data_IF_567795391540
#
_entry.id   IF_567795391540
#
_cell.length_a   1.000
_cell.length_b   1.000
_cell.length_c   1.000
_cell.angle_alpha   90.00
_cell.angle_beta   90.00
_cell.angle_gamma   90.00
#
_symmetry.space_group_name_H-M   'P 1'
#
loop_
_entity.id
_entity.type
_entity.pdbx_description
1 polymer ?
#
# COMPACT_ATOMS: atom_id res chain seq x y z
N UNK A 1 5.09 9.54 -12.51
CA UNK A 1 4.76 10.00 -11.45
C UNK A 1 6.65 10.45 -10.60
N UNK A 2 6.77 10.77 -9.79
CA UNK A 2 8.02 11.68 -9.24
C UNK A 2 8.96 10.26 -8.57
N UNK A 3 8.11 9.07 -7.94
CA UNK A 3 8.42 8.29 -7.40
C UNK A 3 8.58 8.59 -5.27
N UNK A 4 8.12 9.63 -5.39
CA UNK A 4 7.80 10.54 -3.87
C UNK A 4 6.69 9.91 -3.30
N UNK A 5 6.14 9.60 -2.50
CA UNK A 5 4.92 9.46 -1.44
C UNK A 5 4.58 11.21 -1.22
N UNK A 6 3.71 11.40 -2.19
CA UNK A 6 2.71 12.78 -1.98
C UNK A 6 1.55 12.94 -2.67
N UNK A 7 0.64 13.79 -3.05
CA UNK A 7 -0.28 14.12 -3.53
C UNK A 7 -0.56 15.12 -4.75
N UNK A 8 0.90 15.27 -5.16
CA UNK A 8 1.24 16.34 -5.87
C UNK A 8 0.60 16.68 -7.36
N UNK A 9 -0.16 17.35 -8.11
CA UNK A 9 -0.66 17.26 -9.40
C UNK A 9 0.78 17.73 -10.29
N UNK A 10 0.04 17.47 -11.99
CA UNK A 10 1.20 18.40 -12.68
C UNK A 10 1.89 17.34 -13.99
N UNK A 11 3.27 17.73 -14.01
CA UNK A 11 3.38 16.39 -15.35
C UNK A 11 3.74 15.03 -14.65
N UNK A 12 4.22 14.32 -15.90
CA UNK A 12 4.34 13.08 -15.33
C UNK A 12 5.92 12.64 -14.29
N UNK A 13 6.92 13.81 -14.47
CA UNK A 13 8.07 13.80 -13.04
C UNK A 13 7.84 14.88 -11.84
N UNK A 14 6.85 15.30 -12.01
CA UNK A 14 6.51 15.91 -10.84
C UNK A 14 5.60 15.48 -9.88
N UNK A 15 4.68 15.00 -10.77
CA UNK A 15 3.18 14.28 -9.82
C UNK A 15 3.75 13.11 -9.08
N UNK A 16 2.76 13.34 -7.79
CA UNK A 16 2.87 12.30 -6.67
C UNK A 16 1.62 11.42 -6.49
N UNK A 17 1.81 10.33 -5.63
CA UNK A 17 0.93 9.30 -5.39
C UNK A 17 1.33 8.92 -3.99
N UNK A 18 0.46 8.19 -3.14
CA UNK A 18 0.65 7.83 -1.98
C UNK A 18 -0.06 6.23 -2.33
N UNK A 19 0.51 5.29 -2.73
CA UNK A 19 0.51 3.86 -2.30
C UNK A 19 -1.40 3.38 -3.16
N UNK A 20 -0.82 4.31 -4.60
CA UNK A 20 -2.42 3.76 -5.22
C UNK A 20 -2.20 2.18 -6.20
N UNK A 21 -3.69 2.28 -6.08
CA UNK A 21 -4.48 0.42 -6.18
C UNK A 21 -5.19 0.62 -7.41
N UNK A 22 -6.27 0.61 -7.82
CA UNK A 22 -6.89 0.25 -8.58
C UNK A 22 -6.76 1.49 -9.83
N UNK A 23 -6.80 0.59 -11.17
CA UNK A 23 -6.89 1.73 -12.21
C UNK A 23 -7.77 1.28 -13.52
N UNK A 24 -8.69 2.55 -13.95
CA UNK A 24 -9.36 1.99 -15.12
C UNK A 24 -9.00 3.10 -15.97
N UNK A 25 -8.54 2.48 -17.47
CA UNK A 25 -8.70 3.34 -18.62
C UNK A 25 -10.10 3.61 -19.56
N UNK A 26 -9.87 4.87 -19.63
CA UNK A 26 -11.23 5.21 -20.56
C UNK A 26 -10.62 6.42 -21.59
N UNK A 27 -10.66 5.81 -23.30
CA UNK A 27 -10.57 6.56 -24.42
C UNK A 27 -8.56 6.54 -23.78
N UNK A 28 -7.99 7.57 -24.14
CA UNK A 28 -6.61 8.09 -23.79
C UNK A 28 -6.54 8.62 -22.18
N UNK A 29 -7.70 8.04 -21.31
CA UNK A 29 -7.66 9.03 -19.71
C UNK A 29 -7.32 7.56 -18.96
N UNK A 30 -6.54 7.47 -18.14
CA UNK A 30 -6.06 6.89 -17.12
C UNK A 30 -6.75 7.17 -16.02
N UNK A 31 -7.72 6.49 -15.31
CA UNK A 31 -8.03 7.25 -13.58
C UNK A 31 -7.34 6.32 -12.51
N UNK A 32 -7.16 6.90 -11.70
CA UNK A 32 -6.03 6.13 -10.57
C UNK A 32 -6.66 6.02 -8.79
N UNK A 33 -6.92 5.08 -8.45
CA UNK A 33 -7.90 5.20 -6.69
C UNK A 33 -6.39 5.54 -6.08
N UNK A 34 -6.07 6.62 -6.01
CA UNK A 34 -4.82 7.04 -4.79
C UNK A 34 -5.15 6.44 -3.30
N UNK A 35 -5.33 5.77 -2.72
CA UNK A 35 -5.37 4.71 -2.05
C UNK A 35 -5.66 5.37 -0.53
N UNK A 36 -4.27 5.92 -0.05
CA UNK A 36 -3.43 6.27 0.69
C UNK A 36 -3.41 7.89 1.28
N UNK A 37 -4.11 8.23 0.09
CA UNK A 37 -4.06 10.00 -0.38
C UNK A 37 -5.79 9.93 -0.01
N UNK A 38 -6.48 9.18 -0.32
CA UNK A 38 -8.16 9.18 -0.22
C UNK A 38 -8.57 9.91 -1.78
N UNK A 39 -8.10 9.36 -2.76
CA UNK A 39 -8.22 10.32 -3.89
C UNK A 39 -8.22 9.68 -5.18
N UNK A 40 -9.38 10.50 -6.03
CA UNK A 40 -9.06 9.99 -7.27
C UNK A 40 -8.86 10.59 -8.30
N UNK A 41 -7.73 9.83 -8.75
CA UNK A 41 -6.55 11.04 -10.16
C UNK A 41 -7.06 10.89 -11.06
N UNK A 42 -6.37 11.78 -12.16
CA UNK A 42 -6.90 11.69 -13.46
C UNK A 42 -5.47 11.97 -14.08
N UNK A 43 -5.58 10.98 -15.21
CA UNK A 43 -3.88 10.88 -15.80
C UNK A 43 -4.21 11.08 -17.34
N UNK A 44 -4.01 12.17 -17.97
CA UNK A 44 -3.90 12.15 -19.00
C UNK A 44 -2.76 12.10 -20.01
N UNK A 45 -3.01 10.52 -20.84
CA UNK A 45 -1.78 10.17 -21.60
C UNK A 45 -1.36 10.83 -22.80
N UNK A 46 -2.15 11.74 -23.52
CA UNK A 46 -1.87 12.50 -24.02
C UNK A 46 -1.07 13.68 -24.17
N UNK A 47 -1.60 14.29 -23.05
CA UNK A 47 -1.29 15.89 -22.56
C UNK A 47 0.07 15.06 -21.32
N UNK A 48 0.20 14.49 -21.22
CA UNK A 48 1.20 13.59 -20.07
C UNK A 48 0.98 14.39 -18.80
N UNK A 49 -0.42 14.73 -18.53
CA UNK A 49 -0.38 15.28 -16.91
C UNK A 49 -1.52 14.51 -16.03
N UNK A 50 -1.31 14.92 -14.71
CA UNK A 50 -2.22 14.20 -13.89
C UNK A 50 -2.88 15.08 -12.86
N UNK A 51 -4.01 15.29 -12.58
CA UNK A 51 -5.28 15.85 -11.76
C UNK A 51 -5.76 15.51 -11.10
N UNK A 52 -5.84 16.14 -10.08
CA UNK A 52 -6.98 15.47 -9.09
C UNK A 52 -8.66 15.70 -9.43
N UNK A 53 -9.67 15.16 -9.40
CA UNK A 53 -10.78 15.30 -9.88
C UNK A 53 -11.90 14.65 -8.41
N UNK A 54 -11.39 13.82 -7.19
CA UNK A 54 -11.94 13.73 -6.23
C UNK A 54 -11.20 13.49 -5.24
N UNK A 55 -12.07 13.96 -3.91
CA UNK A 55 -11.18 13.67 -2.66
C UNK A 55 -10.21 14.71 -2.37
N UNK A 56 -10.59 15.23 -1.14
CA UNK A 56 -9.73 16.50 -0.15
C UNK A 56 -8.52 16.05 0.29
N UNK A 57 -7.99 14.81 0.09
CA UNK A 57 -6.68 14.43 0.44
C UNK A 57 -6.67 14.04 1.58
N UNK A 58 -7.48 13.75 2.72
CA UNK A 58 -7.97 13.03 4.20
C UNK A 58 -8.68 12.18 4.26
N UNK A 59 -8.34 11.47 5.12
CA UNK A 59 -9.62 10.53 5.69
C UNK A 59 -11.03 10.86 5.83
N UNK A 60 -11.88 10.30 5.48
CA UNK A 60 -12.85 10.33 5.47
C UNK A 60 -13.58 9.99 6.73
N UNK A 61 -14.37 10.15 7.68
CA UNK A 61 -15.12 9.83 8.82
C UNK A 61 -16.39 9.63 8.60
N UNK A 62 -17.53 10.08 7.40
CA UNK A 62 -18.49 9.97 7.41
C UNK A 62 -18.39 8.96 5.89
N UNK A 63 -19.52 7.72 5.33
CA UNK A 63 -20.01 7.18 4.61
C UNK A 63 -20.88 7.33 4.12
N UNK A 64 -21.54 9.31 4.50
CA UNK A 64 -22.80 9.34 3.54
C UNK A 64 -23.04 10.78 3.51
N UNK A 65 -22.22 11.27 2.66
CA UNK A 65 -22.25 13.02 2.33
C UNK A 65 -23.64 13.40 2.22
N UNK A 66 -23.56 14.56 3.25
CA UNK A 66 -24.43 15.28 3.57
C UNK A 66 -25.36 14.64 4.63
N UNK A 67 -25.09 13.59 5.33
CA UNK A 67 -26.08 13.64 6.72
C UNK A 67 -25.32 14.22 7.67
N UNK A 68 -23.99 14.33 7.88
CA UNK A 68 -23.64 15.42 8.83
C UNK A 68 -24.33 16.57 9.38
N UNK A 69 -25.00 17.00 8.01
CA UNK A 69 -25.28 18.47 7.96
C UNK A 69 -27.02 17.99 8.52
N UNK A 70 -27.97 16.81 8.67
CA UNK A 70 -29.05 16.71 9.49
C UNK A 70 -29.87 15.74 7.78
N UNK A 71 -28.98 15.49 6.50
CA UNK A 71 -29.78 15.27 5.50
C UNK A 71 -30.08 13.67 5.66
N UNK A 72 -30.99 12.85 6.46
CA UNK A 72 -30.70 11.75 6.72
C UNK A 72 -31.93 11.04 5.62
N UNK A 73 -32.19 11.23 4.83
CA UNK A 73 -33.36 10.92 3.84
C UNK A 73 -32.88 11.22 2.52
N UNK A 74 -31.88 10.33 1.49
CA UNK A 74 -31.00 10.47 0.59
C UNK A 74 -31.92 10.93 -0.41
N UNK A 75 -31.46 11.15 -1.70
CA UNK A 75 -29.99 10.48 -2.06
C UNK A 75 -28.67 11.40 -1.37
N UNK A 76 -27.67 10.62 -1.13
CA UNK A 76 -26.51 11.24 -0.32
C UNK A 76 -25.42 11.81 -1.29
N UNK A 77 -25.29 12.42 -1.87
CA UNK A 77 -24.40 13.20 -2.62
C UNK A 77 -23.48 14.44 -2.50
N UNK A 78 -22.21 15.01 -2.85
CA UNK A 78 -21.44 15.53 -2.47
C UNK A 78 -20.82 16.01 -3.99
N UNK A 79 -20.28 16.94 -3.77
CA UNK A 79 -18.66 17.53 -5.07
C UNK A 79 -17.95 16.83 -4.93
N UNK A 80 -17.56 15.97 -6.23
CA UNK A 80 -16.39 15.30 -6.11
C UNK A 80 -14.98 15.97 -5.16
N UNK A 81 -14.48 17.05 -5.56
CA UNK A 81 -13.74 17.68 -5.13
C UNK A 81 -13.54 18.36 -3.39
N UNK A 82 -14.37 18.22 -2.89
CA UNK A 82 -14.87 18.49 -1.55
C UNK A 82 -15.33 17.75 -0.62
N UNK A 83 -15.73 16.67 -1.42
CA UNK A 83 -16.31 14.99 -0.39
C UNK A 83 -15.39 14.07 -0.11
N UNK A 84 -14.87 14.40 1.38
CA UNK A 84 -13.56 13.09 1.14
C UNK A 84 -14.16 12.24 1.01
N UNK A 85 -12.74 11.11 1.11
CA UNK A 85 -12.93 9.82 0.32
C UNK A 85 -12.42 8.97 1.47
N UNK A 86 -12.56 7.66 1.73
CA UNK A 86 -11.91 6.88 2.65
C UNK A 86 -11.34 5.42 1.81
N UNK A 87 -10.14 5.52 1.57
CA UNK A 87 -9.03 4.01 0.98
C UNK A 87 -10.09 3.55 -0.43
N UNK A 88 -10.65 4.31 -1.46
CA UNK A 88 -10.84 3.90 -2.52
C UNK A 88 -9.44 3.18 -3.18
N UNK A 89 -10.17 1.93 -3.46
CA UNK A 89 -9.45 0.78 -3.77
C UNK A 89 -9.38 0.26 -4.80
N UNK A 90 -10.57 -0.13 -5.73
CA UNK A 90 -10.93 0.17 -7.04
C UNK A 90 -11.82 0.68 -8.42
N UNK A 91 -11.88 0.97 -9.12
CA UNK A 91 -12.32 1.38 -10.13
C UNK A 91 -13.01 0.93 -11.73
N UNK A 92 -14.18 1.00 -11.44
CA UNK A 92 -15.02 0.95 -13.13
C UNK A 92 -15.73 1.87 -14.04
N UNK A 93 -15.59 1.96 -15.28
CA UNK A 93 -16.27 2.76 -15.67
C UNK A 93 -17.48 1.87 -16.85
N UNK A 94 -18.56 2.66 -16.23
CA UNK A 94 -19.69 1.62 -16.78
C UNK A 94 -21.08 3.31 -17.63
N UNK A 95 -20.74 3.76 -18.94
CA UNK A 95 -20.78 5.01 -19.48
C UNK A 95 -20.23 5.99 -18.96
N UNK A 96 -20.87 7.27 -18.93
CA UNK A 96 -20.80 7.92 -18.04
C UNK A 96 -20.44 8.36 -16.54
N UNK A 97 -20.54 7.01 -15.95
CA UNK A 97 -20.22 6.65 -14.64
C UNK A 97 -19.68 6.18 -14.22
N UNK A 98 -18.65 6.20 -13.22
CA UNK A 98 -17.14 5.88 -12.40
C UNK A 98 -17.88 5.60 -11.19
N UNK A 99 -17.84 4.08 -11.19
CA UNK A 99 -17.66 3.29 -9.97
C UNK A 99 -16.85 2.73 -9.53
N UNK A 100 -16.99 3.11 -7.77
CA UNK A 100 -15.40 3.19 -6.57
C UNK A 100 -15.86 2.14 -5.66
N UNK A 101 -15.06 1.28 -5.65
CA UNK A 101 -15.02 0.46 -4.68
C UNK A 101 -14.35 1.19 -3.38
N UNK A 102 -14.85 1.25 -2.11
CA UNK A 102 -14.43 2.36 -1.48
C UNK A 102 -14.32 1.45 -0.37
N UNK A 103 -12.98 1.03 -0.48
CA UNK A 103 -13.12 -0.33 0.75
C UNK A 103 -13.12 0.55 2.19
N UNK A 104 -12.77 1.58 2.75
CA UNK A 104 -12.74 2.11 3.97
C UNK A 104 -14.06 2.12 4.77
N UNK A 105 -15.31 2.61 3.84
CA UNK A 105 -16.45 2.51 4.58
C UNK A 105 -17.50 1.20 4.02
N UNK A 106 -16.97 0.55 3.53
CA UNK A 106 -16.74 -0.82 2.90
C UNK A 106 -18.73 -0.75 1.99
N UNK A 107 -18.44 -0.17 1.02
CA UNK A 107 -19.45 0.59 0.27
C UNK A 107 -18.96 0.68 -1.43
N UNK A 108 -19.61 0.03 -2.34
CA UNK A 108 -19.73 0.73 -3.85
C UNK A 108 -20.11 2.01 -3.75
N UNK A 109 -19.35 3.15 -4.25
CA UNK A 109 -19.53 4.38 -4.90
C UNK A 109 -19.60 4.75 -5.99
N UNK A 110 -20.13 5.44 -6.38
CA UNK A 110 -20.37 6.42 -8.31
C UNK A 110 -20.09 8.09 -8.13
N UNK A 111 -19.28 7.81 -8.92
CA UNK A 111 -19.24 8.91 -9.24
C UNK A 111 -19.38 9.72 -11.17
N UNK A 112 -20.05 10.79 -11.23
CA UNK A 112 -20.26 11.18 -12.70
C UNK A 112 -18.96 11.67 -13.17
N UNK A 113 -18.60 11.07 -14.58
CA UNK A 113 -17.37 11.76 -15.25
C UNK A 113 -17.11 13.16 -15.32
N UNK A 114 -18.36 13.86 -15.50
CA UNK A 114 -18.35 15.41 -15.79
C UNK A 114 -18.25 16.18 -14.67
N UNK A 115 -18.03 15.19 -13.51
CA UNK A 115 -17.64 15.44 -11.79
C UNK A 115 -18.49 16.66 -11.15
N UNK A 116 -20.12 16.58 -11.40
CA UNK A 116 -21.08 16.87 -10.91
C UNK A 116 -21.99 16.18 -9.58
N UNK A 117 -21.17 14.88 -9.30
CA UNK A 117 -21.80 14.42 -8.37
C UNK A 117 -20.87 13.23 -7.97
N UNK A 118 -20.58 12.80 -6.80
CA UNK A 118 -20.08 11.26 -6.22
C UNK A 118 -20.74 11.10 -4.81
N UNK A 119 -21.11 9.71 -4.55
CA UNK A 119 -21.73 9.09 -3.78
C UNK A 119 -22.00 7.29 -3.26
N UNK A 120 -22.36 7.28 -2.41
CA UNK A 120 -22.78 5.60 -2.24
C UNK A 120 -23.88 5.49 -3.43
N UNK A 121 -23.24 4.30 -4.10
CA UNK A 121 -24.23 3.80 -5.06
C UNK A 121 -24.84 2.11 -4.42
N UNK A 122 -23.88 1.25 -3.44
CA UNK A 122 -24.19 0.85 -2.63
C UNK A 122 -23.77 0.07 -2.04
N UNK A 123 -24.50 -0.77 -0.67
CA UNK A 123 -24.08 -1.02 0.80
C UNK A 123 -24.61 0.20 1.59
N UNK A 124 -24.90 -0.34 3.24
CA UNK A 124 -25.08 0.59 4.22
C UNK A 124 -24.08 0.97 5.07
N UNK A 125 -22.68 0.42 4.92
CA UNK A 125 -21.44 0.92 5.50
C UNK A 125 -21.52 0.00 6.80
N UNK A 126 -22.21 -0.80 7.01
CA UNK A 126 -21.70 -1.97 8.05
C UNK A 126 -20.48 -2.96 7.09
N UNK A 127 -19.52 -3.13 8.26
CA UNK A 127 -18.69 -4.79 7.92
C UNK A 127 -19.60 -6.06 7.77
N UNK A 128 -20.26 -6.07 6.67
CA UNK A 128 -20.88 -7.60 6.61
C UNK A 128 -20.86 -7.98 4.98
N UNK A 129 -21.17 -9.45 5.02
CA UNK A 129 -22.22 -10.16 3.65
C UNK A 129 -23.36 -10.28 3.67
N UNK A 130 -23.98 -9.22 3.33
CA UNK A 130 -25.47 -9.14 3.56
C UNK A 130 -26.10 -8.69 1.96
N UNK A 131 -26.95 -9.85 1.03
CA UNK A 131 -27.57 -9.47 -0.26
C UNK A 131 -28.40 -8.37 0.45
N UNK A 132 -29.24 -8.29 -0.69
CA UNK A 132 -30.63 -7.06 -0.64
C UNK A 132 -30.50 -5.58 -1.63
N UNK A 133 -31.13 -4.56 -1.12
CA UNK A 133 -31.18 -3.47 -1.44
C UNK A 133 -29.91 -2.80 -1.95
N UNK A 134 -29.77 -2.03 -2.84
CA UNK A 134 -28.26 -1.35 -2.95
C UNK A 134 -28.04 -0.08 -1.64
N UNK A 135 -29.06 0.20 -1.16
CA UNK A 135 -28.81 1.39 -0.19
C UNK A 135 -30.33 1.51 0.54
N UNK A 136 -29.72 1.43 2.05
CA UNK A 136 -30.71 1.87 2.99
C UNK A 136 -31.56 2.93 2.87
N UNK A 137 -32.91 3.42 3.76
CA UNK A 137 -34.00 4.56 4.04
C UNK A 137 -32.96 5.22 4.75
N UNK A 138 -32.12 4.72 5.57
CA UNK A 138 -30.94 6.14 6.52
C UNK A 138 -29.78 5.30 6.45
N UNK A 139 -28.71 6.41 6.63
CA UNK A 139 -27.51 6.20 7.29
C UNK A 139 -27.24 4.82 7.97
N UNK A 140 -26.16 4.09 7.79
CA UNK A 140 -25.94 2.98 8.47
C UNK A 140 -27.80 1.58 8.96
N UNK A 141 -28.72 1.97 8.01
CA UNK A 141 -29.50 1.23 8.58
C UNK A 141 -29.59 -0.34 8.02
N UNK A 142 -30.32 -1.28 8.25
CA UNK A 142 -30.39 -2.41 7.81
C UNK A 142 -31.85 -3.07 7.43
N UNK A 143 -32.69 -1.50 7.33
CA UNK A 143 -34.01 -2.14 6.67
C UNK A 143 -33.98 -1.33 5.33
N UNK A 144 -34.10 -1.91 4.02
CA UNK A 144 -34.83 -1.52 2.78
C UNK A 144 -36.17 -1.32 2.68
N UNK A 145 -36.10 -0.63 1.80
CA UNK A 145 -37.74 -0.11 0.97
C UNK A 145 -38.53 -1.35 0.87
N UNK A 146 -39.66 -1.39 1.76
CA UNK A 146 -39.84 -2.39 1.68
C UNK A 146 -40.13 -3.56 2.85
N UNK A 147 -40.01 -4.98 2.85
CA UNK A 147 -39.96 -5.91 3.78
C UNK A 147 -38.54 -6.69 3.80
N UNK A 148 -37.59 -5.75 2.83
CA UNK A 148 -36.55 -6.59 2.19
C UNK A 148 -35.13 -6.29 3.07
N UNK A 149 -33.87 -7.18 3.36
CA UNK A 149 -32.47 -6.42 3.86
C UNK A 149 -31.82 -5.27 2.82
N UNK A 150 -31.00 -4.60 3.30
CA UNK A 150 -30.18 -3.68 2.88
C UNK A 150 -28.63 -4.55 2.48
N UNK A 151 -28.01 -4.21 1.30
CA UNK A 151 -27.06 -4.70 1.20
C UNK A 151 -25.89 -4.22 2.10
N UNK A 152 -24.67 -5.30 2.33
CA UNK A 152 -23.71 -4.73 3.25
C UNK A 152 -22.25 -5.33 2.48
N UNK A 153 -21.33 -4.97 2.67
CA UNK A 153 -19.86 -5.32 1.94
C UNK A 153 -18.66 -5.51 3.36
N UNK A 154 -17.94 -5.72 3.02
CA UNK A 154 -16.80 -6.13 3.70
C UNK A 154 -15.49 -5.48 2.91
N UNK A 155 -15.02 -5.09 2.80
CA UNK A 155 -13.56 -4.09 2.46
C UNK A 155 -13.97 -4.04 0.98
N UNK A 156 -14.31 -3.65 -0.28
CA UNK A 156 -14.36 -4.16 -1.44
C UNK A 156 -13.37 -3.59 -2.60
N UNK A 157 -12.59 -4.47 -3.04
CA UNK A 157 -11.21 -3.90 -3.37
C UNK A 157 -10.83 -4.06 -4.58
N UNK A 158 -12.14 -4.96 -5.29
CA UNK A 158 -12.07 -4.98 -7.13
C UNK A 158 -13.34 -4.95 -7.80
N UNK A 159 -12.94 -4.75 -9.00
CA UNK A 159 -14.03 -4.45 -9.73
C UNK A 159 -13.96 -4.56 -11.08
N UNK A 160 -14.88 -5.16 -11.80
CA UNK A 160 -15.43 -5.70 -12.97
C UNK A 160 -16.53 -5.99 -13.36
N UNK A 161 -16.86 -5.44 -15.07
CA UNK A 161 -18.20 -6.61 -15.37
C UNK A 161 -18.19 -7.03 -16.54
N UNK A 162 -19.47 -7.19 -16.82
CA UNK A 162 -20.33 -7.82 -18.11
C UNK A 162 -21.14 -7.22 -18.70
N UNK A 163 -21.42 -6.04 -18.08
CA UNK A 163 -22.77 -5.04 -18.75
C UNK A 163 -23.84 -4.60 -17.99
N UNK A 164 -24.23 -6.00 -17.41
CA UNK A 164 -24.94 -5.91 -16.74
C UNK A 164 -24.77 -5.81 -14.82
N UNK A 165 -23.92 -6.52 -14.61
CA UNK A 165 -23.89 -6.77 -13.08
C UNK A 165 -22.47 -6.06 -13.45
N UNK A 166 -22.03 -5.13 -11.80
CA UNK A 166 -20.82 -4.91 -11.65
C UNK A 166 -20.51 -5.94 -10.86
N UNK A 167 -19.29 -6.78 -10.54
CA UNK A 167 -18.87 -7.64 -9.72
C UNK A 167 -17.70 -6.83 -8.88
N UNK A 168 -18.12 -7.44 -7.58
CA UNK A 168 -16.80 -6.84 -6.63
C UNK A 168 -16.10 -7.88 -5.86
N UNK A 169 -15.12 -7.72 -5.79
CA UNK A 169 -14.21 -8.38 -4.84
C UNK A 169 -14.46 -8.05 -3.52
N UNK A 170 -15.33 -8.62 -2.89
CA UNK A 170 -15.69 -8.08 -0.89
C UNK A 170 -14.85 -8.77 -0.24
N UNK A 171 -13.35 -8.19 0.14
CA UNK A 171 -12.67 -8.95 0.22
C UNK A 171 -12.34 -9.37 2.04
N UNK A 172 -12.38 -8.73 2.48
CA UNK A 172 -12.74 -9.07 3.91
C UNK A 172 -13.70 -10.09 4.38
N UNK A 173 -14.36 -9.94 3.27
CA UNK A 173 -15.84 -11.49 3.58
C UNK A 173 -15.69 -12.43 2.71
N UNK A 174 -14.29 -12.58 2.10
CA UNK A 174 -13.72 -13.64 0.89
C UNK A 174 -15.05 -13.84 0.30
N UNK A 175 -15.51 -13.21 -0.73
CA UNK A 175 -16.74 -13.39 -1.17
C UNK A 175 -16.42 -12.49 -2.50
N UNK A 176 -17.49 -13.00 -3.45
CA UNK A 176 -17.18 -12.66 -5.26
C UNK A 176 -18.94 -11.74 -5.31
N UNK A 177 -19.06 -10.68 -5.58
CA UNK A 177 -20.72 -9.85 -5.21
C UNK A 177 -21.06 -9.97 -6.24
N UNK A 178 -22.22 -9.63 -6.71
CA UNK A 178 -22.77 -8.76 -8.15
C UNK A 178 -23.84 -7.39 -7.50
N UNK A 179 -23.57 -6.73 -8.03
CA UNK A 179 -23.86 -5.33 -7.93
C UNK A 179 -24.83 -4.77 -9.43
N UNK A 180 -26.19 -4.40 -9.74
CA UNK A 180 -26.98 -4.39 -10.44
C UNK A 180 -26.95 -2.65 -10.54
N UNK A 181 -26.37 -2.71 -12.15
CA UNK A 181 -26.77 -1.22 -12.98
C UNK A 181 -28.45 -1.10 -12.73
N UNK A 182 -29.02 -1.96 -13.30
CA UNK A 182 -30.51 -2.23 -13.21
C UNK A 182 -30.43 -1.40 -11.75
N UNK A 183 -31.23 -0.65 -10.95
CA UNK A 183 -31.44 -0.29 -9.75
C UNK A 183 -32.88 -1.18 -9.51
N UNK A 184 -33.85 -1.74 -10.38
CA UNK A 184 -34.48 -2.20 -9.43
C UNK A 184 -34.31 -3.43 -9.10
N UNK A 185 -33.08 -4.24 -9.42
CA UNK A 185 -32.57 -5.08 -9.08
C UNK A 185 -31.79 -5.40 -7.67
N UNK A 186 -31.58 -6.11 -7.06
CA UNK A 186 -30.70 -6.64 -5.42
C UNK A 186 -29.35 -6.83 -6.02
N UNK A 187 -28.32 -6.63 -4.98
CA UNK A 187 -27.06 -6.49 -4.90
C UNK A 187 -27.74 -8.86 -4.40
N UNK A 188 -26.57 -9.64 -4.80
CA UNK A 188 -26.55 -10.91 -4.67
C UNK A 188 -25.43 -11.52 -4.74
N UNK A 189 -24.72 -12.41 -3.92
CA UNK A 189 -23.73 -12.87 -3.93
C UNK A 189 -23.11 -14.00 -5.00
N UNK A 190 -21.88 -13.96 -5.96
CA UNK A 190 -21.70 -14.71 -6.59
C UNK A 190 -21.36 -16.40 -6.13
N UNK A 191 -20.67 -15.82 -5.15
CA UNK A 191 -19.94 -17.37 -4.04
C UNK A 191 -19.07 -16.50 -2.76
N UNK A 192 -19.49 -17.30 -2.03
CA UNK A 192 -19.04 -17.02 -0.45
C UNK A 192 -19.98 -16.80 0.58
N UNK A 193 -19.92 -16.87 1.68
CA UNK A 193 -20.36 -16.93 2.89
C UNK A 193 -22.01 -16.19 3.20
N UNK A 194 -22.42 -14.98 2.55
CA UNK A 194 -23.95 -14.28 2.43
C UNK A 194 -25.33 -15.41 2.70
N UNK A 195 -25.44 -16.56 2.93
CA UNK A 195 -26.22 -17.51 3.02
C UNK A 195 -26.17 -17.95 4.51
N UNK A 196 -24.48 -17.79 5.43
CA UNK A 196 -24.56 -17.99 6.42
C UNK A 196 -25.18 -16.92 7.14
N UNK A 197 -25.80 -17.90 8.67
CA UNK A 197 -26.80 -16.84 9.83
C UNK A 197 -25.44 -16.10 10.73
N UNK A 198 -24.31 -16.63 10.92
CA UNK A 198 -23.07 -15.64 11.33
C UNK A 198 -22.16 -16.23 10.82
N UNK A 199 -21.00 -15.64 11.09
CA UNK A 199 -19.46 -16.04 11.61
C UNK A 199 -18.87 -15.59 9.67
N UNK A 200 -19.99 -14.83 8.90
CA UNK A 200 -19.53 -14.74 7.10
C UNK A 200 -18.21 -14.17 7.17
N UNK A 201 -17.86 -13.09 7.68
CA UNK A 201 -16.30 -12.44 7.79
C UNK A 201 -15.23 -13.96 8.05
N UNK A 202 -15.25 -14.72 9.00
CA UNK A 202 -14.29 -15.95 9.49
C UNK A 202 -14.77 -17.54 8.42
N UNK A 203 -15.72 -17.47 7.46
CA UNK A 203 -15.85 -18.42 6.39
C UNK A 203 -15.26 -18.12 5.52
N UNK A 204 -13.54 -18.39 5.56
CA UNK A 204 -12.69 -18.82 4.47
C UNK A 204 -12.05 -19.93 4.60
N UNK A 205 -11.18 -19.84 3.64
CA UNK A 205 -10.59 -20.80 3.25
C UNK A 205 -9.91 -21.38 1.60
N UNK A 206 -9.44 -22.59 1.41
CA UNK A 206 -9.50 -23.10 0.08
C UNK A 206 -10.12 -24.08 -0.53
N UNK A 207 -11.03 -23.53 -1.42
CA UNK A 207 -12.01 -24.93 -1.81
C UNK A 207 -13.10 -24.49 -2.85
N UNK A 208 -12.57 -25.60 -4.33
CA UNK A 208 -13.09 -25.53 -4.96
C UNK A 208 -14.33 -26.53 -5.39
N UNK A 209 -15.51 -26.14 -5.96
CA UNK A 209 -16.40 -26.67 -6.54
C UNK A 209 -17.53 -25.76 -7.05
N UNK A 210 -19.00 -26.73 -6.21
CA UNK A 210 -20.09 -25.65 -6.70
C UNK A 210 -20.50 -24.60 -5.60
N UNK A 211 -21.31 -23.83 -5.79
CA UNK A 211 -21.02 -22.40 -5.47
C UNK A 211 -21.55 -22.20 -3.75
N UNK A 212 -21.85 -23.23 -3.38
CA UNK A 212 -22.26 -23.61 -2.25
C UNK A 212 -20.94 -24.20 -1.09
N UNK A 213 -20.29 -24.61 -1.58
CA UNK A 213 -18.68 -25.66 -1.00
C UNK A 213 -17.23 -24.25 -1.55
N UNK A 214 -17.53 -23.41 -2.22
CA UNK A 214 -16.28 -22.48 -2.51
C UNK A 214 -16.17 -21.51 -1.03
N UNK A 215 -14.45 -21.98 -1.13
CA UNK A 215 -14.32 -21.22 -0.03
C UNK A 215 -12.95 -20.04 -0.80
N UNK A 216 -13.26 -19.04 -0.73
CA UNK A 216 -12.01 -17.91 -1.09
C UNK A 216 -11.17 -17.32 0.52
N UNK A 217 -10.08 -17.07 0.28
CA UNK A 217 -9.22 -16.49 1.15
C UNK A 217 -9.15 -14.66 0.87
N UNK A 218 -9.66 -13.72 1.57
CA UNK A 218 -9.04 -11.96 1.28
C UNK A 218 -8.93 -12.10 -0.44
N UNK A 219 -9.79 -12.45 -1.40
CA UNK A 219 -9.46 -12.01 -2.42
C UNK A 219 -10.02 -10.72 -2.60
N UNK A 220 -8.69 -10.39 -3.95
CA UNK A 220 -8.73 -8.74 -3.95
C UNK A 220 -8.92 -8.61 -5.35
N UNK A 221 -8.15 -9.08 -6.52
CA UNK A 221 -8.19 -9.11 -7.78
C UNK A 221 -9.53 -9.80 -8.35
N UNK A 222 -10.24 -9.18 -9.44
CA UNK A 222 -11.38 -9.65 -9.92
C UNK A 222 -11.55 -8.84 -11.55
N UNK A 223 -11.54 -10.00 -12.67
CA UNK A 223 -11.52 -9.67 -13.97
C UNK A 223 -12.51 -10.24 -14.49
N UNK A 224 -13.86 -9.77 -15.67
CA UNK A 224 -14.53 -10.55 -16.17
C UNK A 224 -13.86 -10.86 -17.58
N UNK A 225 -14.47 -12.12 -17.98
CA UNK A 225 -14.22 -12.17 -19.61
C UNK A 225 -14.62 -13.69 -19.86
N UNK A 226 -15.32 -13.65 -20.72
CA UNK A 226 -16.69 -14.78 -21.72
C UNK A 226 -17.34 -15.62 -20.52
N UNK A 227 -17.78 -14.97 -19.82
CA UNK A 227 -19.19 -15.35 -18.92
C UNK A 227 -18.18 -16.50 -17.77
N UNK A 228 -16.93 -15.52 -17.92
CA UNK A 228 -16.25 -16.32 -16.25
C UNK A 228 -15.51 -15.11 -15.46
N UNK A 229 -15.35 -15.16 -14.12
CA UNK A 229 -14.53 -14.32 -13.14
C UNK A 229 -13.36 -14.59 -12.93
N UNK A 230 -12.33 -13.91 -13.32
CA UNK A 230 -11.34 -14.31 -12.77
C UNK A 230 -11.00 -13.77 -11.51
N UNK A 231 -10.01 -14.99 -10.37
CA UNK A 231 -10.12 -13.86 -9.22
C UNK A 231 -8.45 -13.77 -9.23
N UNK A 232 -8.07 -13.20 -7.99
CA UNK A 232 -6.77 -13.19 -7.26
C UNK A 232 -7.63 -14.08 -5.98
N UNK A 233 -7.36 -15.45 -5.20
CA UNK A 233 -7.64 -15.51 -4.34
C UNK A 233 -5.93 -15.26 -3.24
N UNK A 234 -5.89 -14.17 -2.89
CA UNK A 234 -4.85 -13.79 -2.49
C UNK A 234 -3.50 -14.21 -1.64
N UNK A 235 -4.46 -14.76 -0.46
CA UNK A 235 -4.23 -15.30 0.22
C UNK A 235 -3.75 -16.68 0.38
N UNK A 236 -4.68 -17.05 -0.53
CA UNK A 236 -4.43 -18.55 -0.95
C UNK A 236 -3.37 -19.03 -2.06
N UNK A 237 -2.84 -17.71 -2.44
CA UNK A 237 -1.61 -17.37 -3.31
C UNK A 237 -2.03 -18.39 -4.96
N UNK A 238 -3.23 -18.32 -5.20
CA UNK A 238 -4.04 -18.53 -6.33
C UNK A 238 -4.88 -17.54 -7.53
N UNK A 239 -4.40 -18.13 -8.55
CA UNK A 239 -5.79 -17.30 -9.79
C UNK A 239 -6.48 -18.26 -9.41
N UNK A 240 -8.20 -18.06 -8.97
CA UNK A 240 -9.28 -19.00 -9.36
C UNK A 240 -10.06 -18.55 -11.12
N UNK A 241 -11.11 -19.47 -11.41
CA UNK A 241 -12.09 -18.87 -11.88
C UNK A 241 -13.68 -19.50 -11.94
N UNK A 242 -14.34 -18.56 -11.59
CA UNK A 242 -15.46 -19.06 -11.53
C UNK A 242 -16.73 -18.46 -12.28
N UNK A 243 -17.48 -19.68 -12.52
CA UNK A 243 -18.44 -19.12 -13.91
C UNK A 243 -19.45 -18.23 -13.34
N UNK A 244 -19.77 -17.33 -13.74
CA UNK A 244 -20.25 -16.03 -13.23
C UNK A 244 -22.13 -15.89 -13.27
N UNK A 245 -22.47 -17.38 -13.92
CA UNK A 245 -23.95 -17.58 -13.67
C UNK A 245 -24.06 -18.29 -12.70
N UNK A 246 -23.39 -19.41 -12.13
CA UNK A 246 -23.54 -20.23 -11.58
C UNK A 246 -23.11 -20.55 -10.53
N UNK A 247 -21.86 -19.78 -10.84
CA UNK A 247 -20.39 -19.45 -9.23
C UNK A 247 -20.18 -20.96 -9.02
N UNK A 248 -19.91 -21.66 -9.89
CA UNK A 248 -19.20 -23.04 -9.96
C UNK A 248 -17.60 -22.64 -10.10
N UNK A 249 -16.29 -22.62 -8.97
CA UNK A 249 -15.42 -22.22 -8.84
C UNK A 249 -14.16 -23.36 -9.37
N UNK A 250 -13.15 -23.50 -9.84
CA UNK A 250 -12.05 -24.03 -9.93
C UNK A 250 -10.84 -23.03 -9.49
N UNK A 251 -9.91 -23.89 -9.62
CA UNK A 251 -8.35 -23.15 -8.87
C UNK A 251 -7.75 -23.17 -10.53
N UNK A 252 -7.74 -21.92 -11.36
CA UNK A 252 -7.20 -21.41 -12.70
C UNK A 252 -5.44 -21.41 -12.80
N UNK A 253 -4.68 -21.20 -11.93
CA UNK A 253 -3.07 -21.60 -11.68
C UNK A 253 -3.05 -20.95 -9.98
N UNK A 254 -1.80 -21.67 -9.68
CA UNK A 254 -1.23 -21.22 -8.60
C UNK A 254 -1.26 -22.95 -7.80
N UNK A 255 -0.57 -23.28 -7.38
CA UNK A 255 -0.36 -24.06 -6.31
C UNK A 255 -0.90 -24.09 -4.84
N UNK A 256 -0.98 -23.10 -4.32
CA UNK A 256 -1.00 -22.34 -2.66
C UNK A 256 -0.17 -22.14 -2.58
N UNK A 257 1.34 -22.75 -2.88
CA UNK A 257 2.34 -22.46 -2.32
C UNK A 257 2.91 -20.79 -2.43
N UNK A 258 3.57 -20.09 -1.22
CA UNK A 258 4.17 -18.38 -1.60
C UNK A 258 5.25 -18.90 -2.69
N UNK A 259 5.71 -18.00 -3.64
CA UNK A 259 6.92 -18.00 -4.45
C UNK A 259 6.93 -17.79 -5.99
N UNK A 260 7.98 -17.45 -6.48
CA UNK A 260 7.81 -16.90 -7.55
C UNK A 260 8.96 -18.27 -8.50
N UNK A 261 7.82 -18.81 -9.80
CA UNK A 261 8.43 -19.84 -9.95
C UNK A 261 7.68 -19.90 -11.54
N UNK A 262 7.51 -19.92 -12.63
CA UNK A 262 6.85 -19.84 -13.96
C UNK A 262 6.25 -21.68 -14.25
N UNK A 263 7.18 -22.36 -13.91
CA UNK A 263 7.43 -23.70 -14.64
C UNK A 263 5.84 -24.28 -13.64
N UNK A 264 6.13 -24.38 -12.10
CA UNK A 264 5.37 -24.37 -11.03
C UNK A 264 4.25 -23.49 -11.27
N UNK A 265 3.78 -22.65 -11.73
CA UNK A 265 3.07 -21.66 -11.61
C UNK A 265 2.98 -20.65 -10.15
N UNK A 266 4.39 -20.66 -9.16
CA UNK A 266 3.97 -20.58 -8.22
C UNK A 266 3.31 -18.66 -8.10
N UNK A 267 2.78 -18.13 -7.22
CA UNK A 267 2.54 -16.80 -6.80
C UNK A 267 2.50 -16.49 -5.29
N UNK A 268 2.69 -15.11 -5.24
CA UNK A 268 3.09 -14.67 -3.68
C UNK A 268 1.95 -13.17 -3.43
N UNK A 269 0.84 -13.68 -2.69
CA UNK A 269 -0.31 -12.53 -2.33
C UNK A 269 -0.65 -11.75 -3.82
N UNK A 270 -0.96 -12.01 -5.01
CA UNK A 270 -1.31 -11.83 -6.44
C UNK A 270 -3.10 -10.40 -5.78
N UNK A 271 -2.29 -9.66 -5.59
CA UNK A 271 -3.96 -8.45 -5.86
C UNK A 271 -4.64 -7.90 -6.62
N UNK A 272 -3.84 -8.12 -7.82
CA UNK A 272 -4.89 -7.56 -8.93
C UNK A 272 -4.31 -8.15 -10.36
N UNK A 273 -5.62 -8.09 -11.44
CA UNK A 273 -5.41 -9.11 -12.40
C UNK A 273 -6.18 -8.16 -13.50
N UNK A 274 -5.61 -8.45 -15.03
CA UNK A 274 -6.54 -7.58 -16.27
C UNK A 274 -6.29 -8.75 -17.43
N UNK A 275 -7.05 -8.66 -18.32
CA UNK A 275 -7.34 -9.91 -19.34
C UNK A 275 -6.79 -8.93 -20.66
N UNK A 276 -6.16 -8.86 -21.90
CA UNK A 276 -5.74 -8.77 -23.01
C UNK A 276 -5.32 -9.54 -23.71
N UNK A 277 -5.96 -9.90 -24.79
CA UNK A 277 -6.24 -10.97 -25.76
C UNK A 277 -6.41 -12.16 -25.40
N UNK A 278 -5.18 -13.06 -25.37
CA UNK A 278 -5.44 -14.73 -24.62
C UNK A 278 -4.63 -14.39 -23.46
N UNK A 279 -4.19 -13.67 -22.93
CA UNK A 279 -3.33 -13.44 -21.41
C UNK A 279 -4.26 -12.78 -20.45
N UNK A 280 -3.70 -13.55 -19.82
CA UNK A 280 -4.13 -12.51 -18.30
C UNK A 280 -3.25 -12.39 -17.56
N UNK A 281 -2.60 -10.90 -16.99
CA UNK A 281 -1.85 -10.25 -16.32
C UNK A 281 -1.88 -10.06 -14.98
N UNK A 282 -1.19 -10.62 -13.84
CA UNK A 282 -1.60 -10.71 -12.41
C UNK A 282 -0.32 -9.43 -12.30
N UNK A 283 -0.87 -8.47 -10.93
CA UNK A 283 0.22 -8.48 -10.09
C UNK A 283 0.62 -9.06 -9.02
N UNK A 284 1.70 -9.58 -9.11
CA UNK A 284 2.09 -10.64 -8.20
C UNK A 284 2.76 -9.84 -6.81
N UNK A 285 2.04 -9.25 -5.83
CA UNK A 285 2.79 -8.08 -5.32
C UNK A 285 4.14 -8.02 -4.26
N UNK A 286 3.87 -9.59 -3.70
CA UNK A 286 4.84 -9.90 -2.98
C UNK A 286 6.15 -10.14 -3.00
N UNK A 287 5.97 -10.78 -4.75
CA UNK A 287 7.14 -11.41 -5.77
C UNK A 287 7.75 -9.90 -6.53
N UNK A 288 7.11 -8.93 -6.38
CA UNK A 288 7.16 -7.58 -7.20
C UNK A 288 7.37 -7.80 -8.60
N UNK A 289 6.68 -8.79 -9.10
CA UNK A 289 6.37 -8.87 -10.69
C UNK A 289 4.84 -9.10 -11.10
N UNK A 290 5.02 -8.41 -12.44
CA UNK A 290 3.70 -9.12 -13.29
C UNK A 290 4.05 -10.03 -13.77
N UNK A 291 2.99 -11.15 -13.70
CA UNK A 291 3.15 -12.31 -14.34
C UNK A 291 2.31 -12.23 -15.11
N UNK A 292 2.19 -13.46 -15.88
CA UNK A 292 1.13 -13.94 -17.06
C UNK A 292 0.99 -15.20 -17.26
N UNK A 293 -0.68 -15.08 -17.33
CA UNK A 293 -1.26 -16.55 -17.79
C UNK A 293 -2.18 -16.52 -18.79
N UNK A 294 -1.46 -17.60 -20.19
CA UNK A 294 -2.03 -17.79 -21.21
C UNK A 294 -3.64 -18.79 -20.82
N UNK A 295 -4.63 -17.98 -21.10
CA UNK A 295 -6.24 -18.71 -21.01
C UNK A 295 -6.11 -20.05 -21.93
N UNK A 296 -5.47 -20.33 -22.49
CA UNK A 296 -6.04 -21.47 -22.91
C UNK A 296 -5.36 -22.61 -22.35
N UNK A 297 -3.63 -22.61 -22.54
CA UNK A 297 -2.63 -23.57 -22.28
C UNK A 297 -2.79 -23.26 -20.28
N UNK A 298 -3.12 -21.94 -20.14
CA UNK A 298 -2.45 -21.51 -18.50
C UNK A 298 -1.64 -21.66 -17.84
N UNK A 299 -0.38 -21.51 -19.08
CA UNK A 299 0.69 -21.43 -18.68
C UNK A 299 1.21 -20.14 -18.07
N UNK A 300 1.94 -20.36 -16.85
CA UNK A 300 2.33 -19.27 -16.32
C UNK A 300 3.84 -18.77 -17.12
N UNK A 301 3.70 -17.19 -16.90
CA UNK A 301 5.00 -16.91 -17.10
C UNK A 301 5.34 -15.39 -16.42
N UNK A 302 6.83 -14.95 -16.48
CA UNK A 302 6.79 -13.23 -16.14
C UNK A 302 7.17 -12.48 -17.74
N UNK A 303 6.31 -11.01 -17.19
CA UNK A 303 6.48 -10.32 -17.88
C UNK A 303 7.68 -9.58 -17.79
N UNK A 304 8.31 -9.42 -19.22
CA UNK A 304 9.44 -8.52 -19.37
C UNK A 304 8.66 -7.13 -20.14
N UNK A 305 8.95 -6.32 -20.19
CA UNK A 305 9.47 -4.95 -20.75
C UNK A 305 10.94 -4.73 -21.20
N UNK A 306 11.69 -4.89 -21.96
CA UNK A 306 13.03 -4.03 -22.40
C UNK A 306 13.03 -2.83 -21.97
N UNK A 307 14.11 -2.63 -21.47
CA UNK A 307 14.48 -0.95 -21.37
C UNK A 307 13.43 -0.43 -20.11
N UNK A 308 12.72 -1.13 -19.14
CA UNK A 308 12.15 -0.47 -18.58
C UNK A 308 13.13 -0.61 -17.08
N UNK A 309 13.45 0.44 -16.50
CA UNK A 309 14.16 0.60 -15.50
C UNK A 309 13.19 1.33 -14.25
N UNK A 310 13.90 0.48 -12.97
CA UNK A 310 12.97 1.36 -11.70
C UNK A 310 13.21 2.78 -11.86
N UNK A 311 12.60 3.71 -11.20
CA UNK A 311 12.62 5.56 -11.20
C UNK A 311 13.46 5.01 -9.95
N UNK A 312 14.56 6.25 -10.37
CA UNK A 312 15.84 6.14 -9.14
C UNK A 312 15.27 6.94 -8.01
N UNK A 313 14.94 6.13 -6.77
CA UNK A 313 14.80 6.69 -5.52
C UNK A 313 15.54 7.75 -4.84
N UNK A 314 14.63 9.21 -5.11
CA UNK A 314 15.82 9.89 -4.08
C UNK A 314 15.81 9.48 -2.74
N UNK A 315 17.19 9.39 -2.25
CA UNK A 315 17.66 9.15 -0.83
C UNK A 315 17.14 10.30 0.06
N UNK A 316 15.99 10.75 0.72
CA UNK A 316 15.82 11.35 1.74
C UNK A 316 16.98 11.82 2.53
N UNK A 317 17.65 12.70 3.25
CA UNK A 317 18.07 12.90 4.61
C UNK A 317 17.01 12.34 5.72
N UNK A 318 17.24 11.57 6.41
CA UNK A 318 16.13 11.14 7.55
C UNK A 318 16.18 12.13 8.25
N UNK A 319 15.51 12.32 9.22
CA UNK A 319 15.18 13.28 9.99
C UNK A 319 14.84 12.92 11.78
N UNK A 320 16.19 13.22 11.94
CA UNK A 320 16.44 12.38 13.90
C UNK A 320 15.73 13.43 14.68
N UNK A 321 14.46 14.35 14.50
CA UNK A 321 13.78 15.03 14.87
C UNK A 321 13.41 14.72 16.78
N UNK A 322 13.02 12.89 16.47
CA UNK A 322 12.95 12.68 18.11
C UNK A 322 13.82 11.60 18.75
N UNK A 323 14.66 11.67 17.82
CA UNK A 323 16.30 11.15 18.22
C UNK A 323 16.73 11.83 19.64
N UNK A 324 17.24 11.12 20.40
CA UNK A 324 17.79 11.41 21.52
C UNK A 324 19.57 11.90 21.32
N UNK A 325 19.73 13.29 21.46
CA UNK A 325 21.06 14.04 20.79
C UNK A 325 22.10 13.56 21.90
N UNK A 326 23.19 13.44 21.48
CA UNK A 326 24.05 13.16 22.26
C UNK A 326 25.60 14.11 21.78
N UNK A 327 25.93 14.76 22.42
CA UNK A 327 26.94 15.97 22.30
C UNK A 327 28.69 15.62 22.96
N UNK A 328 28.94 15.02 22.00
CA UNK A 328 30.51 14.55 22.15
C UNK A 328 31.14 16.03 22.61
N UNK A 329 32.47 15.74 23.38
CA UNK A 329 33.21 17.43 23.70
C UNK A 329 34.02 17.29 22.33
N UNK A 330 34.35 18.59 22.34
CA UNK A 330 34.93 18.84 21.11
C UNK A 330 36.49 18.80 20.84
N UNK A 331 36.94 18.03 20.07
CA UNK A 331 38.40 16.95 20.05
C UNK A 331 39.39 17.46 18.77
N UNK A 332 40.16 18.18 19.46
CA UNK A 332 41.39 18.30 18.44
C UNK A 332 41.64 17.30 17.91
N UNK A 333 41.68 16.51 16.70
CA UNK A 333 41.81 15.00 15.85
C UNK A 333 42.73 14.79 14.71
N UNK A 334 43.46 14.11 14.68
CA UNK A 334 44.32 13.94 13.47
C UNK A 334 43.84 12.92 12.87
N UNK A 335 43.65 13.08 11.25
CA UNK A 335 43.36 12.25 10.35
C UNK A 335 44.69 10.84 10.15
N UNK A 336 43.59 9.83 9.64
CA UNK A 336 44.91 8.72 9.52
C UNK A 336 44.82 8.16 8.48
N UNK A 337 45.15 8.14 7.58
CA UNK A 337 45.06 7.70 5.69
C UNK A 337 43.51 8.57 5.55
N UNK A 338 44.41 9.86 5.53
CA UNK A 338 43.03 11.15 5.30
C UNK A 338 41.90 10.78 5.47
N UNK A 339 41.47 10.09 6.73
CA UNK A 339 40.26 9.96 7.24
C UNK A 339 40.43 9.89 9.21
N UNK A 340 39.21 10.66 9.79
CA UNK A 340 39.06 10.85 11.28
C UNK A 340 37.85 10.00 11.45
N UNK A 341 38.05 8.62 12.70
CA UNK A 341 37.31 7.67 12.83
C UNK A 341 36.83 8.32 14.32
N UNK A 342 35.33 7.85 14.09
CA UNK A 342 34.19 7.76 15.31
C UNK A 342 33.90 6.67 16.02
N UNK A 343 34.12 6.33 16.89
CA UNK A 343 33.75 5.02 17.40
C UNK A 343 32.70 4.71 18.38
N UNK A 344 31.27 4.24 17.85
CA UNK A 344 30.22 4.19 18.18
C UNK A 344 29.93 3.36 19.07
N UNK A 345 29.15 3.54 20.44
CA UNK A 345 28.85 2.32 21.50
C UNK A 345 27.26 2.24 22.14
N UNK A 346 26.45 1.82 21.39
CA UNK A 346 25.11 1.74 22.12
C UNK A 346 24.99 1.11 23.23
N UNK A 347 25.27 1.46 24.12
CA UNK A 347 25.42 0.47 25.51
C UNK A 347 23.88 0.05 25.66
N UNK A 348 23.20 -1.30 25.32
CA UNK A 348 22.44 -1.92 25.62
C UNK A 348 21.88 -1.91 27.16
N UNK A 349 20.55 -2.04 27.60
CA UNK A 349 20.65 -2.66 28.77
C UNK A 349 20.88 -4.36 29.15
N UNK A 350 21.14 -4.51 30.24
CA UNK A 350 21.39 -5.96 30.53
C UNK A 350 20.46 -6.20 30.17
N UNK A 351 20.81 -7.52 29.61
CA UNK A 351 19.75 -8.93 29.13
C UNK A 351 19.07 -8.20 27.70
N UNK A 352 19.86 -7.43 27.48
CA UNK A 352 18.95 -7.05 25.81
C UNK A 352 20.07 -7.28 24.70
N UNK A 353 19.84 -7.63 23.41
CA UNK A 353 20.94 -7.64 22.07
C UNK A 353 20.00 -6.85 21.25
N UNK A 354 21.12 -6.22 19.83
CA UNK A 354 20.45 -5.79 18.46
C UNK A 354 19.75 -7.11 17.77
N UNK A 355 18.68 -6.65 17.21
CA UNK A 355 17.65 -7.73 16.61
C UNK A 355 18.47 -7.96 15.11
N UNK A 356 18.82 -9.12 15.17
CA UNK A 356 19.49 -9.77 13.82
C UNK A 356 19.01 -9.82 13.13
N UNK A 357 17.69 -9.60 13.01
CA UNK A 357 16.66 -9.76 11.40
C UNK A 357 16.19 -8.44 10.77
N UNK A 358 17.09 -7.22 11.80
CA UNK A 358 16.41 -5.59 11.56
C UNK A 358 17.60 -5.30 10.33
N UNK A 359 17.41 -4.60 9.53
CA UNK A 359 18.91 -3.44 8.94
C UNK A 359 19.25 -2.73 9.87
N UNK A 360 20.87 -2.80 9.98
CA UNK A 360 20.89 -1.08 10.75
C UNK A 360 21.49 -0.21 10.18
N UNK A 361 21.02 0.47 9.90
CA UNK A 361 22.46 1.90 8.58
C UNK A 361 22.44 3.34 9.58
N UNK A 362 23.38 4.23 9.66
CA UNK A 362 23.77 5.23 9.93
C UNK A 362 23.50 6.12 8.88
N UNK A 363 23.53 7.89 9.45
CA UNK A 363 23.23 8.51 8.43
C UNK A 363 24.49 9.81 8.82
N UNK A 364 25.88 10.03 7.89
CA UNK A 364 26.24 10.80 8.04
C UNK A 364 25.67 12.29 8.05
N UNK A 365 26.05 13.04 8.57
CA UNK A 365 25.64 14.84 8.44
C UNK A 365 27.00 15.71 8.50
N UNK A 366 26.24 16.73 8.06
CA UNK A 366 27.64 17.80 8.70
C UNK A 366 27.06 19.05 8.79
N UNK A 367 27.42 20.13 9.74
CA UNK A 367 27.14 21.40 9.86
C UNK A 367 28.02 22.40 8.87
N UNK A 368 26.47 23.00 7.97
CA UNK A 368 27.41 24.02 7.15
C UNK A 368 27.67 23.12 5.61
N UNK A 369 28.13 24.38 4.76
CA UNK A 369 28.66 23.46 3.39
C UNK A 369 30.00 23.68 3.33
N UNK A 370 31.15 24.04 4.22
CA UNK A 370 32.31 24.30 4.09
C UNK A 370 33.00 23.66 5.87
N UNK A 371 34.01 23.41 5.44
CA UNK A 371 34.43 22.55 6.95
C UNK A 371 35.94 22.22 6.21
N UNK A 372 36.48 20.81 7.49
CA UNK A 372 37.31 20.06 7.12
C UNK A 372 37.29 18.64 6.69
N UNK A 373 35.89 18.11 6.85
CA UNK A 373 35.76 17.04 6.26
C UNK A 373 35.04 17.25 5.02
N UNK A 374 35.35 15.84 4.42
CA UNK A 374 35.03 15.82 3.04
C UNK A 374 33.29 15.86 2.72
N UNK A 375 33.07 17.09 2.13
CA UNK A 375 31.18 16.90 1.95
C UNK A 375 30.60 16.13 1.17
N UNK A 376 31.45 15.15 0.14
CA UNK A 376 31.15 13.57 0.16
C UNK A 376 30.81 12.86 0.58
N UNK A 377 31.24 12.69 2.13
CA UNK A 377 30.63 11.60 3.01
C UNK A 377 29.43 11.77 3.27
N UNK A 378 28.58 13.07 3.12
CA UNK A 378 27.35 12.93 3.42
C UNK A 378 26.17 11.84 2.69
N UNK A 379 25.57 11.54 3.75
CA UNK A 379 24.82 9.89 3.19
C UNK A 379 25.18 9.06 4.14
N UNK A 380 23.82 8.07 3.64
CA UNK A 380 23.33 6.73 4.44
C UNK A 380 24.56 6.03 4.53
N UNK A 381 25.19 5.26 5.21
CA UNK A 381 25.71 3.85 5.35
C UNK A 381 25.27 2.54 6.04
N UNK A 382 25.13 1.22 5.62
CA UNK A 382 24.49 -0.27 6.16
C UNK A 382 25.82 -0.39 6.64
N UNK A 383 25.58 -0.69 7.72
CA UNK A 383 26.17 -1.83 8.04
C UNK A 383 25.99 -2.94 8.11
N UNK A 384 27.03 -4.21 7.68
CA UNK A 384 27.04 -5.64 7.12
C UNK A 384 26.03 -6.57 8.51
N UNK A 385 26.08 -6.44 9.40
CA UNK A 385 25.22 -7.32 10.37
C UNK A 385 24.69 -5.87 11.81
N UNK A 386 24.01 -6.05 12.18
CA UNK A 386 23.09 -5.19 13.38
C UNK A 386 23.73 -5.56 14.22
N UNK A 387 25.23 -4.52 15.09
CA UNK A 387 26.35 -4.41 16.06
C UNK A 387 25.99 -3.45 16.72
N UNK A 388 26.40 -3.40 18.19
CA UNK A 388 25.88 -2.15 19.05
C UNK A 388 27.00 -1.44 19.50
N UNK A 389 28.66 -1.77 18.77
CA UNK A 389 29.49 -1.18 18.47
C UNK A 389 30.22 -1.35 17.28
N UNK A 390 30.89 -0.04 16.65
CA UNK A 390 31.15 -0.20 15.08
C UNK A 390 31.95 1.22 15.26
N UNK A 391 32.57 1.80 13.74
CA UNK A 391 33.64 2.88 13.63
C UNK A 391 32.63 3.20 12.27
N UNK A 392 32.46 5.01 12.34
CA UNK A 392 32.52 5.89 11.43
C UNK A 392 33.83 6.18 11.19
N UNK A 393 34.15 6.01 10.01
CA UNK A 393 35.15 6.35 8.88
C UNK A 393 34.48 8.00 8.05
N UNK A 394 35.55 9.32 8.13
CA UNK A 394 34.87 9.86 7.67
C UNK A 394 36.08 10.74 6.30
N UNK A 395 36.08 10.82 5.10
CA UNK A 395 37.12 11.46 4.84
C UNK A 395 37.48 12.88 5.28
N UNK A 396 38.48 13.59 4.92
CA UNK A 396 39.25 14.77 4.93
C UNK A 396 39.80 15.71 3.84
N UNK A 397 39.47 16.61 3.77
CA UNK A 397 40.01 17.40 3.03
C UNK A 397 40.90 18.76 2.89
N UNK A 398 40.94 18.94 4.42
CA UNK A 398 42.18 19.66 5.07
C UNK A 398 42.03 19.92 6.53
N UNK A 399 42.52 20.90 7.38
CA UNK A 399 42.42 21.30 8.62
C UNK A 399 41.62 22.12 8.74
N UNK A 400 41.18 22.04 10.36
CA UNK A 400 40.27 23.36 10.33
C UNK A 400 39.11 22.76 11.36
N UNK A 401 38.02 23.39 12.03
CA UNK A 401 36.76 22.99 12.72
C UNK A 401 35.63 22.60 11.80
N UNK A 402 35.32 21.31 12.49
CA UNK A 402 33.51 20.99 11.32
C UNK A 402 32.90 20.19 12.88
N UNK A 403 31.85 20.03 12.35
CA UNK A 403 30.75 19.53 13.33
C UNK A 403 30.13 18.42 12.34
N UNK A 404 30.29 16.96 12.61
CA UNK A 404 29.82 15.69 12.61
C UNK A 404 28.53 15.32 12.86
N UNK A 405 27.95 15.25 12.18
CA UNK A 405 26.43 14.69 13.08
C UNK A 405 26.30 13.04 11.94
N UNK A 406 26.00 12.11 13.34
CA UNK A 406 26.01 10.36 13.28
C UNK A 406 24.18 10.35 14.05
N UNK A 407 23.75 10.18 12.67
CA UNK A 407 22.02 9.66 13.18
C UNK A 407 21.94 8.36 12.94
N UNK A 408 21.37 7.65 13.81
CA UNK A 408 20.47 5.69 13.68
C UNK A 408 19.48 5.86 14.26
N UNK A 409 18.69 5.27 13.53
CA UNK A 409 17.83 3.89 14.38
C UNK A 409 17.94 3.06 14.22
N UNK A 410 17.52 1.68 15.63
CA UNK A 410 18.04 0.86 15.57
C UNK A 410 17.24 0.30 16.41
N UNK A 411 17.34 -1.01 15.98
CA UNK A 411 16.35 -2.16 16.81
C UNK A 411 16.78 -2.93 17.41
N UNK A 412 16.48 -3.19 19.21
CA UNK A 412 16.65 -3.87 20.16
C UNK A 412 16.06 -5.12 20.62
N UNK A 413 15.99 -6.07 20.95
CA UNK A 413 15.61 -6.86 22.01
C UNK A 413 16.07 -7.52 22.88
N UNK A 414 14.69 -8.00 23.81
CA UNK A 414 15.14 -8.77 25.02
C UNK A 414 15.81 -10.54 24.97
N UNK A 415 16.77 -10.92 25.74
CA UNK A 415 16.83 -11.73 25.23
C UNK A 415 16.50 -13.18 25.42
N UNK A 416 15.17 -13.08 25.95
CA UNK A 416 14.48 -14.43 26.02
C UNK A 416 13.26 -14.85 24.93
N UNK A 417 12.89 -15.89 24.78
CA UNK A 417 12.40 -16.29 23.94
C UNK A 417 10.74 -16.18 23.60
N UNK A 418 10.26 -14.95 24.30
CA UNK A 418 9.41 -13.90 23.92
C UNK A 418 9.74 -12.55 24.00
N UNK A 419 11.08 -12.28 23.68
CA UNK A 419 11.72 -10.88 23.86
C UNK A 419 10.76 -9.71 23.10
N UNK A 420 10.09 -8.90 23.85
CA UNK A 420 10.10 -7.61 23.72
C UNK A 420 10.75 -6.88 22.36
N UNK A 421 10.65 -6.61 21.44
CA UNK A 421 11.54 -5.70 20.43
C UNK A 421 11.12 -4.07 21.01
N UNK A 422 12.00 -3.36 20.57
CA UNK A 422 11.96 -1.69 20.75
C UNK A 422 12.84 -1.41 19.96
N UNK A 423 12.28 -0.43 19.55
CA UNK A 423 13.21 1.16 18.67
C UNK A 423 13.64 2.26 19.15
N UNK A 424 14.87 2.34 19.06
CA UNK A 424 15.76 3.31 19.71
C UNK A 424 16.40 4.13 18.18
N UNK A 425 16.34 5.76 18.67
CA UNK A 425 17.08 6.56 17.90
C UNK A 425 17.63 7.36 18.63
N UNK A 426 18.50 7.43 17.75
CA UNK A 426 19.88 8.77 18.42
C UNK A 426 20.95 9.45 17.68
N UNK A 427 21.13 10.82 17.61
CA UNK A 427 21.90 11.69 16.73
C UNK A 427 23.13 12.19 17.36
N UNK A 428 24.25 11.78 17.59
CA UNK A 428 25.48 11.71 17.42
C UNK A 428 25.87 13.10 17.39
N UNK A 429 26.34 14.56 18.40
CA UNK A 429 26.79 15.80 17.45
C UNK A 429 28.28 15.31 17.79
N UNK A 430 29.51 16.00 16.92
CA UNK A 430 30.63 15.50 17.43
C UNK A 430 31.57 16.69 17.06
N UNK A 431 31.60 17.64 17.47
CA UNK A 431 32.26 19.05 17.40
C UNK A 431 33.93 18.45 17.10
N UNK A 432 34.35 18.48 15.93
CA UNK A 432 36.35 18.17 15.49
C UNK A 432 36.68 19.41 15.36
N UNK A 433 38.56 19.15 15.73
CA UNK A 433 39.22 20.31 14.92
C UNK A 433 40.16 19.72 14.34
N UNK A 434 39.91 19.42 12.98
CA UNK A 434 41.12 18.55 12.57
C UNK A 434 42.62 19.10 12.28
N UNK A 435 43.59 18.22 12.87
CA UNK A 435 44.90 18.64 12.47
C UNK A 435 45.93 17.77 12.63
N UNK A 436 47.23 17.88 11.91
CA UNK A 436 48.44 17.08 11.62
C UNK A 436 48.96 16.84 13.20
N UNK A 437 48.89 17.55 13.58
CA UNK A 437 49.73 17.95 14.90
C UNK A 437 48.86 17.13 16.43
N UNK A 438 47.50 17.02 15.96
CA UNK A 438 46.79 16.51 17.14
C UNK A 438 47.66 15.05 18.01
N UNK A 439 47.53 14.58 19.07
CA UNK A 439 47.69 13.51 19.77
C UNK A 439 46.61 12.25 19.57
N UNK A 440 45.38 13.03 19.13
CA UNK A 440 43.79 12.08 19.23
C UNK A 440 43.63 11.30 17.84
N UNK A 441 43.69 10.26 17.59
CA UNK A 441 43.03 9.83 16.02
C UNK A 441 41.99 9.38 16.12
N UNK A 442 40.76 8.86 17.27
CA UNK A 442 39.73 8.98 17.11
C UNK A 442 39.01 9.31 17.92
N UNK A 443 37.72 9.54 18.28
CA UNK A 443 36.63 10.03 19.23
C UNK A 443 35.54 8.81 19.80
N UNK A 444 35.68 8.66 20.74
CA UNK A 444 34.81 7.49 21.10
C UNK A 444 32.84 8.29 21.70
N UNK A 445 32.35 7.62 21.08
CA UNK A 445 30.87 8.40 21.66
C UNK A 445 29.80 7.46 22.03
N UNK A 446 29.02 7.38 23.16
CA UNK A 446 28.48 6.45 23.69
C UNK A 446 27.06 6.77 24.21
N UNK A 447 25.92 6.21 24.07
CA UNK A 447 24.76 6.46 23.99
C UNK A 447 23.80 5.40 24.79
N UNK A 448 23.63 5.49 26.09
CA UNK A 448 22.91 4.59 26.98
C UNK A 448 21.39 4.28 26.59
N UNK A 449 21.21 3.25 25.96
CA UNK A 449 19.89 2.99 25.98
C UNK A 449 19.04 2.82 26.78
N UNK A 450 17.73 3.06 26.71
CA UNK A 450 16.52 2.96 27.93
C UNK A 450 16.14 1.47 27.48
N UNK A 451 15.60 1.04 29.34
CA UNK A 451 15.31 0.02 29.30
C UNK A 451 13.96 -0.41 28.38
#
# INVERSE_FOLDING_TARGET
GSGEIGKADGDFQSASFDHPQGLVLHGSTLYVADTENHMIRKVDLESKTVTTISGDGEQARSAWPGAETGNLRGPWFGKPKTTGLNSPWALWIHEDTMYIAMAGPHQIWSMKLDESRIGPFAGNGREDIIDGALLPTQPFGTDAPGDGSVSSFAQPSGLTSDGEWLYVADTEGSSIRAVPFDTSKQVRTVVGAADLPNARLFTFGDKDGPRDQVLLQHAIGVTYHDGNLYICDTYNNKIKVIDAASGTTATFAGTGKAGLDDEQGLFDEPAGLAIAGNTIYVADTNNHQIRTIDLETRKVGTLTIEGLEPPVLQEKAPTFSDAEKVVAKKTLIKPVDGKITVNVNLALPIGWKMNPLADLSYYVGLDGNEGAIDRSAVGRVDLETPVDTFSVQVPVTGTGEDVLRIGLNFYYCQNNDAGLCKVGSVQFVVPVNVSDDAKISEVDVKHAVAP
#
